data_IF_946997157341
#
_entry.id   IF_946997157341
#
_cell.length_a   1.000
_cell.length_b   1.000
_cell.length_c   1.000
_cell.angle_alpha   90.00
_cell.angle_beta   90.00
_cell.angle_gamma   90.00
#
_symmetry.space_group_name_H-M   'P 1'
#
loop_
_entity.id
_entity.type
_entity.pdbx_description
1 polymer ?
#
# COMPACT_ATOMS: atom_id res chain seq x y z
N UNK A 1 -19.12 19.41 11.44
CA UNK A 1 -18.19 18.19 11.72
C UNK A 1 -18.93 16.90 11.92
N UNK A 2 -18.88 15.58 11.20
CA UNK A 2 -19.60 14.73 11.66
C UNK A 2 -18.61 13.55 12.97
N UNK A 3 -19.22 14.02 14.33
CA UNK A 3 -18.48 12.85 15.29
C UNK A 3 -18.30 11.67 14.97
N UNK A 4 -16.69 11.75 14.35
CA UNK A 4 -16.39 10.41 14.34
C UNK A 4 -16.44 9.69 15.67
N UNK A 5 -17.39 8.20 15.68
CA UNK A 5 -17.89 7.36 16.69
C UNK A 5 -16.56 6.74 17.28
N UNK A 6 -16.13 6.56 18.47
CA UNK A 6 -14.97 5.83 18.97
C UNK A 6 -15.22 4.61 19.87
N UNK A 7 -14.75 3.90 19.93
CA UNK A 7 -14.47 2.30 20.71
C UNK A 7 -15.29 2.46 22.40
N UNK A 8 -15.60 4.06 23.10
CA UNK A 8 -16.12 4.09 23.97
C UNK A 8 -18.08 3.86 23.33
N UNK A 9 -17.75 4.49 22.53
CA UNK A 9 -19.23 5.02 21.68
C UNK A 9 -19.84 3.33 21.19
N UNK A 10 -18.91 2.61 21.14
CA UNK A 10 -19.26 1.36 20.08
C UNK A 10 -19.50 0.42 21.43
N UNK A 11 -19.08 0.74 22.54
CA UNK A 11 -18.92 -0.05 24.00
C UNK A 11 -20.45 0.39 24.63
N UNK A 12 -20.36 1.39 24.78
CA UNK A 12 -22.23 1.89 25.08
C UNK A 12 -22.76 1.86 24.19
N UNK A 13 -22.88 1.57 22.97
CA UNK A 13 -24.32 1.41 22.34
C UNK A 13 -24.65 -0.11 22.07
N UNK A 14 -23.47 -1.27 22.53
CA UNK A 14 -23.53 -2.32 22.10
C UNK A 14 -23.63 -2.79 23.42
N UNK A 15 -23.90 -1.97 25.12
CA UNK A 15 -24.18 -2.70 26.29
C UNK A 15 -22.72 -3.51 26.72
N UNK A 16 -21.35 -3.67 26.11
CA UNK A 16 -20.31 -3.88 26.71
C UNK A 16 -19.47 -3.35 27.06
N UNK A 17 -17.76 -3.98 27.98
CA UNK A 17 -17.13 -3.15 28.19
C UNK A 17 -16.17 -2.64 26.86
N UNK A 18 -15.14 -1.60 26.82
CA UNK A 18 -14.35 -1.82 26.15
C UNK A 18 -13.37 -2.56 25.49
N UNK A 19 -12.96 -3.28 26.89
CA UNK A 19 -12.35 -4.28 26.48
C UNK A 19 -13.07 -5.72 25.96
N UNK A 20 -14.41 -5.79 25.75
CA UNK A 20 -14.90 -6.60 25.00
C UNK A 20 -15.34 -6.03 23.34
N UNK A 21 -15.25 -4.90 23.50
CA UNK A 21 -15.15 -4.45 21.80
C UNK A 21 -14.08 -4.57 21.48
N UNK A 22 -12.65 -4.46 22.02
CA UNK A 22 -11.67 -4.74 21.50
C UNK A 22 -11.44 -6.01 20.81
N UNK A 23 -11.81 -7.64 21.71
CA UNK A 23 -11.84 -8.51 21.52
C UNK A 23 -12.43 -8.78 20.14
N UNK A 24 -13.58 -8.01 20.23
CA UNK A 24 -14.39 -8.80 19.10
C UNK A 24 -13.56 -8.40 17.57
N UNK A 25 -13.33 -6.58 17.47
CA UNK A 25 -12.40 -6.44 16.76
C UNK A 25 -11.27 -6.95 16.25
N UNK A 26 -10.75 -7.65 17.31
CA UNK A 26 -10.02 -8.44 17.20
C UNK A 26 -9.62 -10.19 16.76
N UNK A 27 -10.90 -9.81 16.40
CA UNK A 27 -11.40 -11.77 16.53
C UNK A 27 -10.58 -12.81 17.75
N UNK A 28 -10.49 -12.12 18.76
CA UNK A 28 -9.87 -12.99 20.03
C UNK A 28 -11.32 -13.72 20.57
N UNK A 29 -10.51 -14.98 20.88
CA UNK A 29 -11.55 -15.93 21.70
C UNK A 29 -11.78 -15.25 23.31
N UNK A 30 -13.17 -16.26 23.73
CA UNK A 30 -13.41 -15.15 25.17
C UNK A 30 -14.66 -14.36 25.24
N UNK A 31 -15.30 -13.92 23.82
CA UNK A 31 -16.32 -13.62 23.85
C UNK A 31 -17.30 -14.22 23.19
N UNK A 32 -18.50 -14.34 23.64
CA UNK A 32 -19.34 -15.33 23.13
C UNK A 32 -19.69 -14.64 22.43
N UNK A 33 -20.61 -16.03 21.07
CA UNK A 33 -21.26 -15.63 19.88
C UNK A 33 -22.10 -14.40 19.79
N UNK A 34 -22.73 -14.59 20.79
CA UNK A 34 -24.36 -13.55 20.64
C UNK A 34 -23.63 -12.27 21.11
N UNK A 35 -22.40 -12.11 22.06
CA UNK A 35 -21.85 -10.88 22.17
C UNK A 35 -21.18 -10.51 20.75
N UNK A 36 -20.56 -11.25 20.28
CA UNK A 36 -19.83 -10.65 18.91
C UNK A 36 -20.99 -10.00 18.31
N UNK A 37 -21.89 -10.65 17.48
CA UNK A 37 -23.08 -10.08 16.64
C UNK A 37 -23.45 -9.22 17.14
N UNK A 38 -23.82 -8.83 18.13
CA UNK A 38 -24.42 -7.92 18.70
C UNK A 38 -23.34 -6.17 18.75
N UNK A 39 -22.12 -6.64 18.68
CA UNK A 39 -20.94 -5.80 18.66
C UNK A 39 -21.06 -5.23 17.06
N UNK A 40 -20.76 -6.35 16.31
CA UNK A 40 -20.62 -6.34 14.87
C UNK A 40 -21.95 -5.28 14.49
N UNK A 41 -23.68 -6.34 14.51
CA UNK A 41 -24.41 -5.31 14.20
C UNK A 41 -24.69 -3.76 14.69
N UNK A 42 -23.92 -3.33 16.04
CA UNK A 42 -23.90 -1.88 16.36
C UNK A 42 -22.86 -1.20 15.51
N UNK A 43 -21.69 -1.80 14.39
CA UNK A 43 -20.71 -1.07 14.37
C UNK A 43 -21.15 -1.28 12.17
N UNK A 44 -21.82 -2.16 11.96
CA UNK A 44 -22.52 -1.83 11.07
C UNK A 44 -23.43 -1.04 10.89
N UNK A 45 -24.19 -0.87 11.99
CA UNK A 45 -25.25 -0.02 11.75
C UNK A 45 -24.98 1.88 11.75
N UNK A 46 -23.83 1.82 12.27
CA UNK A 46 -22.92 3.15 12.77
C UNK A 46 -21.93 3.07 11.23
N UNK A 47 -21.62 2.36 10.60
CA UNK A 47 -20.61 2.52 9.74
C UNK A 47 -18.85 2.81 10.69
N UNK A 48 -19.26 2.22 11.66
CA UNK A 48 -17.79 2.34 12.52
C UNK A 48 -16.54 1.40 12.52
N UNK A 49 -15.49 1.84 11.72
CA UNK A 49 -14.35 1.62 11.45
C UNK A 49 -13.56 2.04 12.55
N UNK A 50 -12.51 1.28 13.39
CA UNK A 50 -11.11 1.51 13.75
C UNK A 50 -10.85 2.67 13.53
N UNK A 51 -10.03 3.47 13.83
CA UNK A 51 -9.42 4.35 13.22
C UNK A 51 -7.85 3.56 12.81
N UNK A 52 -7.16 4.00 11.91
CA UNK A 52 -5.95 3.44 11.26
C UNK A 52 -4.75 3.77 12.89
N UNK A 53 -4.87 4.63 13.74
CA UNK A 53 -3.86 4.39 15.17
C UNK A 53 -4.26 3.72 16.03
N UNK A 54 -5.93 3.37 16.13
CA UNK A 54 -5.97 2.36 16.72
C UNK A 54 -5.84 0.85 15.98
N UNK A 55 -5.41 0.70 14.70
CA UNK A 55 -5.14 -0.91 14.38
C UNK A 55 -3.74 -0.52 14.38
N UNK A 56 -3.02 0.27 13.89
CA UNK A 56 -1.70 0.14 14.04
C UNK A 56 -1.54 -0.10 15.17
N UNK A 57 -2.21 -0.01 16.36
CA UNK A 57 -1.28 0.07 17.78
C UNK A 57 -1.17 -1.24 18.02
N UNK A 58 -1.98 -2.15 17.26
CA UNK A 58 -2.63 -3.53 17.59
C UNK A 58 -1.70 -4.54 16.53
N UNK A 59 -0.72 -3.63 16.02
CA UNK A 59 0.23 -4.64 15.01
C UNK A 59 -0.41 -4.99 13.68
N UNK A 60 -1.81 -4.58 13.78
CA UNK A 60 -2.72 -4.88 12.52
C UNK A 60 -2.55 -3.95 11.00
N UNK A 61 -1.71 -4.35 9.87
CA UNK A 61 -1.47 -3.74 8.72
C UNK A 61 -3.12 -3.62 8.65
N UNK A 62 -3.27 -2.36 7.79
CA UNK A 62 -4.20 -1.87 6.59
C UNK A 62 -4.85 -2.21 5.93
N UNK A 63 -3.27 -3.09 5.14
CA UNK A 63 -3.38 -3.63 4.21
C UNK A 63 -3.44 -2.99 2.87
N UNK A 64 -2.73 -1.22 3.40
CA UNK A 64 -2.73 -0.29 2.45
C UNK A 64 -1.17 -0.68 1.10
N UNK A 65 -1.19 -0.88 -0.05
CA UNK A 65 0.26 -0.06 -0.62
C UNK A 65 0.12 0.67 -1.29
N UNK A 66 1.28 1.02 -1.32
CA UNK A 66 1.53 2.54 -2.61
C UNK A 66 2.17 2.16 -4.30
N UNK A 67 1.61 2.69 -5.26
CA UNK A 67 2.20 2.82 -6.64
C UNK A 67 2.17 4.27 -7.26
N UNK A 68 3.89 4.57 -7.18
CA UNK A 68 4.24 5.51 -7.70
C UNK A 68 4.99 5.35 -8.97
N UNK A 69 3.96 5.95 -9.93
CA UNK A 69 4.31 6.31 -11.22
C UNK A 69 4.93 7.30 -11.58
N UNK A 70 5.58 7.42 -12.40
CA UNK A 70 6.26 8.18 -13.06
C UNK A 70 5.13 9.46 -13.96
N UNK A 71 4.21 8.84 -14.32
CA UNK A 71 3.17 9.81 -15.22
C UNK A 71 1.98 8.79 -15.44
N UNK A 72 0.73 9.47 -14.62
CA UNK A 72 -0.31 8.94 -14.91
C UNK A 72 -0.83 8.66 -16.33
N UNK A 73 -0.68 9.58 -17.66
CA UNK A 73 -0.73 9.24 -18.48
C UNK A 73 0.17 7.89 -19.88
N UNK A 74 1.44 7.77 -18.78
CA UNK A 74 2.55 6.40 -18.96
C UNK A 74 1.27 5.37 -19.40
N UNK A 75 1.38 4.79 -21.33
CA UNK A 75 0.46 3.80 -21.08
C UNK A 75 1.32 2.81 -20.84
N UNK A 76 2.65 2.33 -20.90
CA UNK A 76 3.03 1.25 -20.23
C UNK A 76 3.20 1.27 -18.86
N UNK A 77 3.34 2.25 -17.64
CA UNK A 77 3.00 2.12 -16.37
C UNK A 77 1.46 1.59 -16.50
N UNK A 78 0.58 2.13 -17.14
CA UNK A 78 -0.57 1.60 -16.71
C UNK A 78 -1.01 0.14 -16.94
N UNK A 79 -0.60 -0.57 -18.14
CA UNK A 79 -0.24 -1.92 -18.10
C UNK A 79 0.03 -2.09 -17.28
N UNK A 80 0.94 -2.35 -16.98
CA UNK A 80 1.96 -2.93 -15.95
C UNK A 80 1.19 -2.74 -14.29
N UNK A 81 0.35 -1.12 -14.00
CA UNK A 81 -0.46 -1.20 -13.01
C UNK A 81 -1.82 -2.30 -12.81
N UNK A 82 -2.28 -2.38 -14.40
CA UNK A 82 -3.77 -3.05 -14.50
C UNK A 82 -3.48 -4.33 -14.37
N UNK A 83 -1.69 -5.22 -14.16
CA UNK A 83 -1.37 -6.65 -14.39
C UNK A 83 -1.65 -6.42 -13.07
N UNK A 84 -1.02 -5.67 -12.27
CA UNK A 84 -0.52 -5.92 -10.40
C UNK A 84 -1.89 -5.93 -9.94
N UNK A 85 -2.70 -5.19 -10.31
CA UNK A 85 -3.98 -4.70 -9.24
C UNK A 85 -4.86 -5.89 -9.20
N UNK A 86 -5.28 -6.81 -9.71
CA UNK A 86 -5.64 -8.21 -9.45
C UNK A 86 -5.10 -8.95 -8.79
N UNK A 87 -3.81 -9.32 -8.49
CA UNK A 87 -2.96 -9.81 -7.32
C UNK A 87 -2.61 -8.91 -6.09
N UNK A 88 -3.31 -7.68 -6.14
CA UNK A 88 -3.07 -6.44 -4.20
C UNK A 88 -4.72 -7.36 -4.54
N UNK A 89 -5.91 -7.40 -4.99
CA UNK A 89 -7.36 -7.46 -4.39
C UNK A 89 -7.00 -8.82 -4.23
N UNK A 90 -6.80 -9.85 -4.36
CA UNK A 90 -6.93 -11.28 -4.00
C UNK A 90 -6.10 -11.52 -2.33
N UNK A 91 -4.74 -10.61 -2.65
CA UNK A 91 -4.49 -10.30 -1.04
C UNK A 91 -5.02 -9.89 0.07
N UNK A 92 -6.00 -9.03 -0.84
CA UNK A 92 -6.75 -8.37 0.60
C UNK A 92 -6.27 -6.79 0.59
N UNK A 93 -4.91 -6.11 -0.34
CA UNK A 93 -4.61 -5.03 -0.82
C UNK A 93 -5.42 -4.17 -1.18
N UNK A 94 -5.88 -2.66 -0.30
CA UNK A 94 -5.92 -1.78 -1.16
C UNK A 94 -4.63 -1.37 -1.79
N UNK A 95 -4.54 -0.99 -2.96
CA UNK A 95 -3.46 -0.45 -3.76
C UNK A 95 -3.92 1.18 -3.74
N UNK A 96 -3.00 2.36 -3.28
CA UNK A 96 -3.24 3.66 -3.58
C UNK A 96 -1.95 4.15 -4.87
N UNK A 97 -2.48 4.98 -5.84
CA UNK A 97 -1.43 5.58 -6.92
C UNK A 97 -1.51 7.09 -6.35
N UNK A 98 -0.24 7.37 -7.02
CA UNK A 98 0.53 8.58 -6.40
C UNK A 98 1.69 8.86 -8.04
N UNK A 99 1.57 9.73 -8.48
CA UNK A 99 2.43 10.14 -9.90
C UNK A 99 3.69 11.72 -9.18
N UNK A 100 5.28 10.90 -9.71
CA UNK A 100 5.85 11.37 -8.96
C UNK A 100 6.34 12.56 -9.91
N UNK A 101 6.03 12.36 -11.17
CA UNK A 101 6.42 13.56 -12.35
C UNK A 101 7.81 13.66 -12.91
N UNK A 102 8.90 12.35 -12.87
CA UNK A 102 10.13 12.57 -13.07
C UNK A 102 10.96 13.21 -11.62
N UNK A 103 10.14 13.86 -10.70
CA UNK A 103 11.04 14.66 -9.55
C UNK A 103 11.02 13.66 -8.40
N UNK A 104 12.58 13.81 -7.94
CA UNK A 104 12.81 13.03 -7.37
C UNK A 104 12.63 13.79 -5.58
N UNK A 105 12.26 15.05 -5.70
CA UNK A 105 11.90 15.74 -4.74
C UNK A 105 10.27 14.98 -4.27
N UNK A 106 9.63 15.25 -5.25
CA UNK A 106 8.15 14.56 -4.97
C UNK A 106 7.96 12.98 -4.95
N UNK A 107 9.14 12.15 -5.07
CA UNK A 107 9.05 11.07 -4.55
C UNK A 107 9.20 10.63 -3.04
N UNK A 108 10.37 11.53 -2.74
CA UNK A 108 11.10 12.05 -1.17
C UNK A 108 9.46 12.12 -0.43
N UNK A 109 9.07 13.60 -0.87
CA UNK A 109 7.43 13.90 0.05
C UNK A 109 6.68 12.40 0.01
N UNK A 110 6.33 11.93 -1.00
CA UNK A 110 5.33 10.49 -1.56
C UNK A 110 5.94 9.63 -0.29
N UNK A 111 6.92 9.18 0.03
CA UNK A 111 7.56 8.47 0.86
C UNK A 111 7.93 8.74 2.28
N UNK A 112 7.92 9.95 2.80
CA UNK A 112 7.41 10.93 3.74
C UNK A 112 5.92 10.44 4.42
N UNK A 113 5.13 10.93 3.64
CA UNK A 113 3.84 10.55 3.53
C UNK A 113 3.57 9.38 3.79
N UNK A 114 3.51 8.24 2.89
CA UNK A 114 3.19 6.70 2.91
C UNK A 114 3.87 6.51 4.55
N UNK A 115 5.04 6.35 4.82
CA UNK A 115 5.59 6.29 6.33
C UNK A 115 5.06 7.16 7.42
N UNK A 116 4.31 8.54 7.37
CA UNK A 116 3.86 8.68 8.29
C UNK A 116 2.53 7.81 8.93
N UNK A 117 1.74 7.19 7.40
CA UNK A 117 0.17 6.61 7.36
C UNK A 117 0.54 5.40 7.54
N UNK A 118 1.77 4.99 8.00
CA UNK A 118 1.70 3.34 8.60
C UNK A 118 2.00 2.10 7.29
N UNK A 119 1.78 3.36 5.69
CA UNK A 119 1.65 2.20 4.54
C UNK A 119 2.21 1.28 4.40
N UNK A 120 1.70 -0.62 3.95
CA UNK A 120 2.75 -2.07 4.24
C UNK A 120 3.68 -2.19 3.15
N UNK A 121 3.73 -1.39 1.86
CA UNK A 121 4.78 -1.29 1.00
C UNK A 121 4.68 -0.24 -0.40
N UNK A 122 5.49 -0.21 -0.75
CA UNK A 122 5.18 0.85 -2.10
C UNK A 122 6.24 0.00 -3.48
N UNK A 123 5.48 0.43 -4.42
CA UNK A 123 6.21 0.06 -5.76
C UNK A 123 6.24 1.49 -6.28
N UNK A 124 7.70 1.41 -6.79
CA UNK A 124 8.12 2.67 -7.21
C UNK A 124 8.70 2.05 -9.07
N UNK A 125 7.91 2.95 -9.78
CA UNK A 125 8.24 3.34 -11.17
C UNK A 125 9.41 4.17 -10.90
N UNK A 126 10.87 3.68 -11.04
CA UNK A 126 12.32 4.19 -10.82
C UNK A 126 12.61 5.29 -12.03
N UNK A 127 13.12 5.94 -12.16
CA UNK A 127 13.83 6.95 -12.58
C UNK A 127 14.91 7.55 -12.87
N UNK A 128 15.63 8.25 -13.42
CA UNK A 128 17.06 8.87 -12.82
C UNK A 128 17.11 9.52 -12.26
N UNK A 129 17.60 10.03 -11.01
CA UNK A 129 17.58 11.10 -9.42
C UNK A 129 17.27 10.08 -8.56
N UNK A 130 16.84 9.11 -8.66
CA UNK A 130 16.44 8.49 -7.34
C UNK A 130 17.38 7.74 -6.99
N UNK A 131 17.97 7.99 -5.50
CA UNK A 131 19.00 7.15 -4.88
C UNK A 131 18.71 6.44 -3.75
N UNK A 132 19.90 5.71 -3.48
CA UNK A 132 19.34 4.32 -2.52
C UNK A 132 19.16 5.59 -0.94
N UNK A 133 20.10 6.48 -0.99
CA UNK A 133 19.35 6.94 0.38
C UNK A 133 17.98 7.31 0.30
N UNK A 134 17.32 7.99 -0.43
CA UNK A 134 15.90 8.49 -0.56
C UNK A 134 15.15 6.97 -0.32
N UNK A 135 15.58 5.97 -0.66
CA UNK A 135 14.78 4.96 -0.65
C UNK A 135 15.28 4.10 1.25
N UNK A 136 16.24 4.39 1.91
CA UNK A 136 16.81 3.38 2.70
C UNK A 136 15.90 2.93 3.78
N UNK A 137 15.01 3.67 4.36
CA UNK A 137 13.72 3.22 4.70
C UNK A 137 12.54 2.67 4.37
N UNK A 138 12.97 2.05 3.22
CA UNK A 138 11.61 1.33 2.81
C UNK A 138 12.69 0.26 1.98
N UNK A 139 13.85 0.07 2.56
CA UNK A 139 14.48 -1.62 1.95
C UNK A 139 14.10 -2.81 1.92
N UNK A 140 13.25 -3.21 2.91
CA UNK A 140 12.12 -4.24 3.20
C UNK A 140 11.19 -4.56 2.35
N UNK A 141 10.54 -3.14 1.96
CA UNK A 141 8.71 -3.08 1.66
C UNK A 141 8.52 -1.91 0.26
N UNK A 142 9.55 -1.87 -0.64
CA UNK A 142 9.54 -1.23 -1.46
C UNK A 142 10.49 -2.14 -2.68
N UNK A 143 9.68 -2.31 -3.82
CA UNK A 143 10.04 -3.01 -4.92
C UNK A 143 9.79 -2.08 -6.22
N UNK A 144 11.41 -1.41 -7.16
CA UNK A 144 11.79 -1.09 -7.94
C UNK A 144 11.51 -1.42 -9.29
N UNK A 145 11.16 -0.77 -10.08
CA UNK A 145 10.28 -0.95 -11.14
C UNK A 145 11.03 -0.65 -12.70
N UNK A 146 11.56 -0.78 -13.44
CA UNK A 146 12.10 -0.25 -14.81
C UNK A 146 13.31 0.74 -14.00
N UNK A 147 14.04 0.39 -12.91
CA UNK A 147 15.49 0.02 -12.13
C UNK A 147 15.72 -0.60 -11.55
N UNK A 148 16.75 -0.79 -11.40
CA UNK A 148 17.93 -1.28 -10.38
C UNK A 148 18.72 -0.72 -9.22
N UNK A 149 18.72 -0.85 -8.25
CA UNK A 149 19.17 -0.25 -7.11
C UNK A 149 19.70 -1.03 -5.87
N UNK A 150 20.98 -0.92 -5.97
CA UNK A 150 21.92 -2.03 -4.79
C UNK A 150 20.75 -2.18 -3.45
N UNK A 151 20.66 -3.30 -2.88
CA UNK A 151 20.12 -3.62 -1.69
C UNK A 151 18.35 -3.33 -1.52
N UNK A 152 17.83 -3.30 -2.61
CA UNK A 152 16.23 -3.16 -2.72
C UNK A 152 15.90 -4.38 -4.21
N UNK A 153 14.57 -5.14 -3.98
CA UNK A 153 13.84 -5.72 -4.89
C UNK A 153 13.39 -4.64 -5.71
N UNK A 154 13.82 -5.43 -7.37
CA UNK A 154 13.76 -4.60 -8.33
C UNK A 154 13.23 -5.91 -9.89
N UNK A 155 12.40 -4.93 -10.36
CA UNK A 155 12.47 -5.81 -11.66
C UNK A 155 12.39 -5.06 -12.74
N UNK A 156 13.52 -4.85 -13.92
CA UNK A 156 13.72 -4.60 -14.76
C UNK A 156 13.58 -5.36 -16.26
N UNK A 157 13.83 -4.19 -17.23
CA UNK A 157 14.11 -4.55 -18.64
C UNK A 157 15.44 -4.85 -18.93
N UNK A 158 15.31 -5.98 -20.04
CA UNK A 158 16.51 -6.16 -20.56
C UNK A 158 16.59 -5.43 -21.65
N UNK A 159 16.91 -4.20 -21.57
CA UNK A 159 17.25 -2.98 -22.58
C UNK A 159 18.48 -3.30 -23.03
N UNK A 160 19.56 -3.70 -22.69
CA UNK A 160 20.56 -3.97 -23.53
C UNK A 160 20.63 -4.99 -24.42
N UNK A 161 20.00 -6.05 -24.21
CA UNK A 161 19.57 -7.26 -24.98
C UNK A 161 18.50 -6.84 -26.15
N UNK A 162 17.45 -6.05 -25.87
CA UNK A 162 16.98 -5.93 -26.93
C UNK A 162 17.69 -5.40 -27.73
N UNK A 163 18.27 -3.95 -27.53
CA UNK A 163 19.00 -3.17 -28.21
C UNK A 163 19.80 -3.52 -29.20
N UNK A 164 20.84 -4.60 -28.67
CA UNK A 164 21.81 -5.30 -29.56
C UNK A 164 20.68 -6.25 -30.11
N UNK A 165 19.70 -6.57 -29.85
CA UNK A 165 19.13 -7.95 -30.97
C UNK A 165 18.80 -6.79 -32.46
N UNK A 166 17.96 -5.62 -31.63
CA UNK A 166 17.84 -4.40 -32.86
C UNK A 166 18.63 -3.84 -33.91
N UNK A 167 20.13 -3.47 -33.09
CA UNK A 167 21.58 -3.19 -33.43
C UNK A 167 21.73 -4.25 -34.54
N UNK A 168 21.95 -5.66 -34.03
CA UNK A 168 22.25 -6.86 -35.25
C UNK A 168 21.33 -6.89 -36.43
N UNK A 169 20.31 -6.67 -36.19
CA UNK A 169 19.22 -6.65 -37.23
C UNK A 169 19.32 -5.70 -38.10
N UNK A 170 19.76 -4.40 -37.95
CA UNK A 170 20.00 -3.33 -38.24
C UNK A 170 20.55 -3.61 -39.15
N UNK A 171 22.03 -3.95 -38.72
CA UNK A 171 23.07 -4.02 -39.55
C UNK A 171 23.41 -4.95 -40.77
N UNK A 172 22.75 -6.07 -40.35
CA UNK A 172 22.29 -7.22 -41.34
C UNK A 172 21.30 -6.88 -42.64
N UNK A 173 20.49 -5.64 -42.10
CA UNK A 173 20.01 -4.84 -43.77
C UNK A 173 20.29 -4.20 -44.10
N UNK A 174 21.68 -3.65 -44.24
CA UNK A 174 22.37 -2.55 -44.97
C UNK A 174 22.16 -1.41 -44.28
#
# INVERSE_FOLDING_TARGET
MQNRLTIKDIARLSGVGKSTVSRVLNNESGVSQRTRERVEAVMNQHEFSPSRSARAMRGQSDKVVAIIVTRLDSLSENLAVQTMLPAFYEQGYDPIMMESQFSPQLVAEHLGVLKRRNIDGVVLFGFTGITEDMLAHWQSSLVLLARDAKGFASVCYDDEGAINILMQRLLELG
#
